data_IF_450205858998
#
_entry.id   IF_450205858998
#
_cell.length_a   1.000
_cell.length_b   1.000
_cell.length_c   1.000
_cell.angle_alpha   90.00
_cell.angle_beta   90.00
_cell.angle_gamma   90.00
#
_symmetry.space_group_name_H-M   'P 1'
#
loop_
_entity.id
_entity.type
_entity.pdbx_description
1 polymer ?
#
# COMPACT_ATOMS: atom_id res chain seq x y z
N UNK A 1 1.64 -10.72 22.90
CA UNK A 1 0.40 -11.02 22.06
C UNK A 1 0.65 -11.59 20.67
N UNK A 2 0.17 -13.06 20.29
CA UNK A 2 0.01 -13.46 18.55
C UNK A 2 -1.41 -13.09 18.20
N UNK A 3 -1.50 -11.98 17.66
CA UNK A 3 -2.42 -11.35 16.73
C UNK A 3 -2.53 -12.43 15.95
N UNK A 4 -3.48 -12.76 15.41
CA UNK A 4 -3.40 -13.83 14.35
C UNK A 4 -4.07 -12.80 13.27
N UNK A 5 -3.52 -12.99 12.09
CA UNK A 5 -3.60 -11.65 10.86
C UNK A 5 -4.32 -12.43 9.84
N UNK A 6 -5.70 -12.17 9.61
CA UNK A 6 -6.25 -12.85 8.11
C UNK A 6 -4.66 -12.92 6.97
N UNK A 7 -5.02 -13.84 6.19
CA UNK A 7 -4.59 -14.57 5.30
C UNK A 7 -4.69 -13.20 4.28
N UNK A 8 -3.62 -12.67 3.36
CA UNK A 8 -3.38 -11.99 2.11
C UNK A 8 -3.15 -10.59 2.69
N UNK A 9 -2.99 -10.69 3.67
CA UNK A 9 -3.14 -8.70 4.30
C UNK A 9 -1.35 -8.58 4.17
N UNK A 10 -1.19 -7.19 4.00
CA UNK A 10 -0.01 -6.72 4.09
C UNK A 10 0.47 -6.31 5.73
N UNK A 11 1.86 -6.44 6.47
CA UNK A 11 1.62 -6.11 7.91
C UNK A 11 2.78 -5.42 7.72
N UNK A 12 2.90 -4.35 8.50
CA UNK A 12 3.91 -3.27 8.83
C UNK A 12 4.48 -3.55 10.23
N UNK A 13 5.97 -4.24 10.40
CA UNK A 13 6.08 -4.86 11.98
C UNK A 13 6.62 -3.80 12.61
N UNK A 14 6.87 -2.83 12.21
CA UNK A 14 7.28 -1.67 13.16
C UNK A 14 5.92 -1.02 14.05
N UNK A 15 5.30 -1.02 13.97
CA UNK A 15 3.89 -0.39 14.60
C UNK A 15 2.47 -1.10 14.27
N UNK A 16 2.41 -2.44 13.18
CA UNK A 16 1.33 -3.23 13.26
C UNK A 16 0.51 -2.76 12.50
N UNK A 17 0.20 -1.53 11.73
CA UNK A 17 -0.21 -1.43 10.56
C UNK A 17 -0.73 -2.12 9.64
N UNK A 18 -2.08 -2.83 9.65
CA UNK A 18 -2.29 -4.17 8.45
C UNK A 18 -3.22 -3.58 7.32
N UNK A 19 -2.82 -3.77 6.04
CA UNK A 19 -3.29 -3.52 4.75
C UNK A 19 -3.95 -4.52 4.07
N UNK A 20 -5.49 -4.57 3.47
CA UNK A 20 -5.67 -5.98 2.31
C UNK A 20 -5.12 -5.51 1.10
N UNK A 21 -5.00 -6.27 0.02
CA UNK A 21 -4.62 -6.24 -1.31
C UNK A 21 -4.55 -5.09 -2.33
N UNK A 22 -5.65 -4.62 -1.62
CA UNK A 22 -6.05 -2.88 -2.42
C UNK A 22 -5.08 -1.96 -1.52
N UNK A 23 -4.22 -2.36 -0.64
CA UNK A 23 -3.80 -1.30 0.21
C UNK A 23 -4.32 -0.56 1.15
N UNK A 24 -5.34 -0.61 1.76
CA UNK A 24 -6.49 -0.02 2.46
C UNK A 24 -6.11 -0.55 3.61
N UNK A 25 -5.97 0.88 4.53
CA UNK A 25 -5.67 0.29 6.26
C UNK A 25 -7.09 -0.59 6.68
N UNK A 26 -6.70 -2.03 7.37
CA UNK A 26 -7.70 -2.58 7.93
C UNK A 26 -7.38 -2.15 9.29
N UNK A 27 -6.23 -1.70 10.18
CA UNK A 27 -6.16 -1.84 11.17
C UNK A 27 -4.88 -1.23 11.33
N UNK A 28 -4.58 -0.65 13.19
CA UNK A 28 -3.19 -0.04 13.00
C UNK A 28 -2.77 1.30 12.67
N UNK A 29 -2.03 2.07 13.10
CA UNK A 29 -2.08 3.78 13.14
C UNK A 29 -1.39 4.30 11.92
N UNK A 30 -1.66 3.54 10.94
CA UNK A 30 -1.27 3.98 9.53
C UNK A 30 -2.25 5.16 9.13
N UNK A 31 -2.13 6.23 8.65
CA UNK A 31 -3.03 7.30 8.57
C UNK A 31 -3.75 7.40 7.20
N UNK A 32 -3.32 6.69 6.31
CA UNK A 32 -3.86 6.49 4.95
C UNK A 32 -3.48 4.87 3.90
N UNK A 33 -3.96 4.71 2.94
CA UNK A 33 -3.67 3.36 2.39
C UNK A 33 -2.62 3.80 2.18
N UNK A 34 -1.79 2.64 1.59
CA UNK A 34 -0.46 2.72 0.76
C UNK A 34 -0.48 3.59 -0.71
N UNK A 35 0.72 3.94 -1.39
CA UNK A 35 0.79 4.18 -2.27
C UNK A 35 0.81 3.33 -3.36
N UNK A 36 -0.13 3.38 -4.45
CA UNK A 36 -0.47 2.59 -5.47
C UNK A 36 0.46 3.23 -6.50
N UNK A 37 1.63 2.07 -7.37
CA UNK A 37 1.81 3.06 -8.79
C UNK A 37 1.05 2.72 -9.53
N UNK A 38 1.15 3.41 -10.76
CA UNK A 38 0.62 3.55 -11.73
C UNK A 38 0.55 2.44 -12.89
N UNK A 39 0.04 1.50 -12.96
CA UNK A 39 0.20 0.29 -13.41
C UNK A 39 -0.45 -0.12 -14.87
N UNK A 40 0.48 -0.28 -15.97
CA UNK A 40 -0.42 -0.98 -17.35
C UNK A 40 0.06 -2.51 -17.52
N UNK A 41 -0.79 -3.16 -18.10
CA UNK A 41 -0.65 -4.19 -18.91
C UNK A 41 -1.03 -4.39 -20.09
N UNK A 42 0.18 -4.82 -21.16
CA UNK A 42 -0.16 -4.12 -22.42
C UNK A 42 -0.97 -5.89 -23.26
N UNK A 43 -0.89 -6.09 -24.46
CA UNK A 43 -1.49 -6.85 -25.06
C UNK A 43 -1.03 -8.31 -25.01
N UNK A 44 0.40 -8.16 -25.14
CA UNK A 44 1.43 -9.05 -25.02
C UNK A 44 1.23 -9.51 -23.48
N UNK A 45 0.79 -9.17 -22.27
CA UNK A 45 0.78 -9.67 -20.96
C UNK A 45 1.93 -9.00 -20.42
N UNK A 46 2.44 -7.49 -20.84
CA UNK A 46 4.16 -7.02 -20.15
C UNK A 46 3.37 -5.85 -19.22
N UNK A 47 3.92 -6.56 -18.26
CA UNK A 47 3.85 -5.20 -17.46
C UNK A 47 4.46 -4.00 -16.78
N UNK A 48 3.90 -2.76 -17.16
CA UNK A 48 4.95 -1.48 -16.90
C UNK A 48 4.40 -0.84 -15.57
N UNK A 49 5.13 -0.17 -15.16
CA UNK A 49 4.70 0.50 -14.01
C UNK A 49 5.55 1.85 -14.30
N UNK A 50 4.81 3.28 -13.61
CA UNK A 50 5.38 4.56 -13.78
C UNK A 50 5.86 4.54 -12.25
N UNK A 51 7.22 4.81 -12.26
CA UNK A 51 7.79 5.31 -11.00
C UNK A 51 7.03 6.64 -10.49
N UNK A 52 6.69 6.66 -8.98
CA UNK A 52 6.13 8.17 -8.38
C UNK A 52 6.10 7.80 -7.29
N UNK A 53 6.62 8.86 -6.81
CA UNK A 53 6.88 9.50 -5.01
C UNK A 53 6.19 10.43 -4.29
N UNK A 54 5.58 9.71 -3.66
CA UNK A 54 4.30 10.12 -2.58
C UNK A 54 4.67 10.30 -1.94
N UNK A 55 4.26 11.45 -0.63
CA UNK A 55 4.85 12.40 0.23
C UNK A 55 4.75 11.45 1.34
N UNK A 56 5.42 10.92 2.15
CA UNK A 56 4.96 10.09 3.31
C UNK A 56 5.09 10.46 5.04
N UNK A 57 3.73 10.10 5.60
CA UNK A 57 3.95 10.47 6.34
C UNK A 57 2.55 11.53 6.60
N UNK A 58 1.72 11.21 5.85
CA UNK A 58 0.94 12.78 5.76
C UNK A 58 -0.71 11.97 5.93
N UNK A 59 -1.39 12.63 6.11
CA UNK A 59 -2.85 11.91 6.04
C UNK A 59 -3.73 11.58 4.32
N UNK A 60 -2.81 12.61 3.28
CA UNK A 60 -3.72 12.67 1.93
C UNK A 60 -2.13 12.14 0.98
N UNK A 61 -2.65 11.54 0.06
CA UNK A 61 -2.02 11.33 -0.90
C UNK A 61 -0.87 12.32 -1.63
N UNK A 62 -0.18 13.03 -1.35
CA UNK A 62 0.79 13.73 -2.26
C UNK A 62 1.68 13.19 -3.41
N UNK A 63 1.46 13.68 -4.59
CA UNK A 63 2.40 13.20 -5.56
C UNK A 63 3.13 14.56 -5.39
N UNK A 64 4.55 13.89 -5.59
CA UNK A 64 5.49 14.94 -5.86
C UNK A 64 6.36 14.80 -6.97
N UNK A 65 6.10 13.78 -7.93
CA UNK A 65 6.58 13.97 -9.00
C UNK A 65 5.97 12.87 -10.09
#
# INVERSE_FOLDING_TARGET
KTKNFPDGVFLCPCHLSIYDEAGKVIDGPAPRPLDVLPLQVDAGGELKIIDVEYKAGVNNQIRLL
#
